data_IF_604926716921
#
_entry.id   IF_604926716921
#
_cell.length_a   1.000
_cell.length_b   1.000
_cell.length_c   1.000
_cell.angle_alpha   90.00
_cell.angle_beta   90.00
_cell.angle_gamma   90.00
#
_symmetry.space_group_name_H-M   'P 1'
#
loop_
_entity.id
_entity.type
_entity.pdbx_description
1 polymer ?
#
# COMPACT_ATOMS: atom_id res chain seq x y z
N UNK A 1 -14.60 56.60 14.96
CA UNK A 1 -14.11 56.60 13.71
C UNK A 1 -12.66 56.33 13.89
N UNK A 2 -11.75 54.95 14.06
CA UNK A 2 -12.29 54.08 12.57
C UNK A 2 -11.90 52.74 13.11
N UNK A 3 -13.39 52.04 13.08
CA UNK A 3 -13.18 50.94 11.88
C UNK A 3 -12.48 49.74 12.01
N UNK A 4 -12.67 48.45 12.52
CA UNK A 4 -12.88 47.08 12.54
C UNK A 4 -12.12 46.70 11.58
N UNK A 5 -11.25 46.78 11.16
CA UNK A 5 -10.63 45.39 10.12
C UNK A 5 -10.89 44.07 10.50
N UNK A 6 -12.24 43.46 10.27
CA UNK A 6 -12.36 42.50 9.77
C UNK A 6 -11.73 41.96 8.79
N UNK A 7 -10.42 41.37 8.57
CA UNK A 7 -9.79 40.35 7.80
C UNK A 7 -10.89 39.33 7.58
N UNK A 8 -11.79 39.58 6.89
CA UNK A 8 -12.46 38.41 5.80
C UNK A 8 -11.63 37.04 5.40
N UNK A 9 -11.63 36.51 6.34
CA UNK A 9 -10.66 34.80 6.16
C UNK A 9 -11.79 34.10 5.48
N UNK A 10 -11.65 34.38 3.78
CA UNK A 10 -11.92 33.62 2.48
C UNK A 10 -12.20 32.08 3.18
N UNK A 11 -13.43 31.33 3.42
CA UNK A 11 -12.70 29.97 3.36
C UNK A 11 -12.18 29.44 1.72
N UNK A 12 -10.79 29.42 2.25
CA UNK A 12 -10.13 28.58 0.82
C UNK A 12 -10.60 27.02 0.73
N UNK A 13 -10.84 27.19 -0.63
CA UNK A 13 -11.95 26.12 -1.25
C UNK A 13 -10.95 24.63 -0.68
N UNK A 14 -11.60 23.87 -0.01
CA UNK A 14 -11.28 22.55 0.40
C UNK A 14 -10.64 21.70 -0.86
N UNK A 15 -9.50 21.55 -1.25
CA UNK A 15 -9.56 20.25 -2.38
C UNK A 15 -10.62 19.20 -2.76
N UNK A 16 -10.68 19.39 -3.85
CA UNK A 16 -11.44 18.02 -4.42
C UNK A 16 -11.24 17.04 -3.89
N UNK A 17 -12.24 16.05 -3.33
CA UNK A 17 -12.27 14.98 -3.06
C UNK A 17 -11.18 13.72 -4.24
N UNK A 18 -10.46 13.54 -3.89
CA UNK A 18 -9.56 12.47 -4.74
C UNK A 18 -10.06 11.25 -5.12
N UNK A 19 -9.86 11.13 -7.11
CA UNK A 19 -10.34 10.28 -7.78
C UNK A 19 -10.04 8.67 -6.87
N UNK A 20 -10.57 7.57 -7.82
CA UNK A 20 -10.56 5.82 -7.45
C UNK A 20 -8.94 6.15 -7.92
N UNK A 21 -8.22 6.87 -8.95
CA UNK A 21 -7.21 6.25 -9.52
C UNK A 21 -6.10 6.89 -8.53
N UNK A 22 -6.01 7.91 -7.84
CA UNK A 22 -5.37 8.85 -7.15
C UNK A 22 -5.16 8.40 -5.78
N UNK A 23 -6.23 7.25 -5.47
CA UNK A 23 -6.48 6.91 -4.41
C UNK A 23 -5.68 5.39 -4.52
N UNK A 24 -5.68 4.73 -5.45
CA UNK A 24 -4.98 3.39 -5.64
C UNK A 24 -3.70 3.66 -5.97
N UNK A 25 -2.84 4.71 -6.99
CA UNK A 25 -1.91 5.29 -6.88
C UNK A 25 -1.62 5.22 -5.49
N UNK A 26 -1.86 6.31 -4.96
CA UNK A 26 -1.24 6.27 -3.51
C UNK A 26 -1.12 5.47 -2.65
N UNK A 27 -2.45 4.58 -2.26
CA UNK A 27 -2.27 3.05 -1.51
C UNK A 27 -1.22 2.41 -1.83
N UNK A 28 -0.99 1.94 -3.66
CA UNK A 28 0.54 1.68 -4.32
C UNK A 28 1.65 2.18 -4.00
N UNK A 29 1.22 3.80 -3.92
CA UNK A 29 3.21 4.13 -3.56
C UNK A 29 3.38 3.71 -1.87
N UNK A 30 2.55 3.69 -1.41
CA UNK A 30 2.28 3.80 0.41
C UNK A 30 3.35 2.46 0.69
N UNK A 31 3.27 1.27 -0.16
CA UNK A 31 3.74 0.03 0.31
C UNK A 31 5.23 0.08 0.03
N UNK A 32 5.40 0.96 -0.81
CA UNK A 32 7.25 0.98 0.08
C UNK A 32 7.20 1.24 0.79
N UNK A 33 6.25 1.89 1.93
CA UNK A 33 6.87 1.90 3.56
C UNK A 33 6.52 0.64 4.07
N UNK A 34 7.72 -0.18 4.31
CA UNK A 34 7.78 -1.38 4.53
C UNK A 34 7.37 -1.46 6.75
N UNK A 35 7.54 0.11 6.91
CA UNK A 35 7.37 -0.20 8.33
C UNK A 35 5.38 0.36 8.40
N UNK A 36 4.91 0.84 7.58
CA UNK A 36 3.64 1.39 7.18
C UNK A 36 2.69 -0.24 7.47
N UNK A 37 3.04 -0.96 6.31
CA UNK A 37 3.04 -2.57 6.09
C UNK A 37 2.79 -3.05 7.02
N UNK A 38 4.00 -3.32 7.82
CA UNK A 38 3.52 -3.78 9.28
C UNK A 38 2.78 -3.02 9.87
N UNK A 39 2.49 -2.00 10.16
CA UNK A 39 1.80 -1.29 11.03
C UNK A 39 -0.05 -1.96 10.50
N UNK A 40 -0.16 -1.66 8.94
CA UNK A 40 -1.23 -2.36 8.88
C UNK A 40 -1.48 -3.37 8.86
N UNK A 41 -0.88 -4.66 8.24
CA UNK A 41 -0.77 -5.78 8.88
C UNK A 41 -1.44 -6.29 10.41
N UNK A 42 -0.83 -5.77 11.45
CA UNK A 42 -0.51 -5.81 12.62
C UNK A 42 -1.88 -5.16 13.54
N UNK A 43 -2.02 -3.69 12.86
CA UNK A 43 -3.17 -3.46 13.47
C UNK A 43 -4.62 -3.90 12.60
N UNK A 44 -4.66 -4.19 11.65
CA UNK A 44 -5.71 -4.43 10.51
C UNK A 44 -5.99 -5.56 9.94
N UNK A 45 -5.44 -6.55 11.20
CA UNK A 45 -5.23 -8.03 10.66
C UNK A 45 -6.39 -9.09 9.75
N UNK A 46 -7.40 -8.66 10.29
CA UNK A 46 -9.01 -8.83 9.39
C UNK A 46 -8.90 -8.88 8.46
N UNK A 47 -9.01 -7.33 7.90
CA UNK A 47 -9.19 -7.03 6.46
C UNK A 47 -7.97 -7.53 5.67
N UNK A 48 -6.79 -7.77 6.19
CA UNK A 48 -5.23 -8.48 5.43
C UNK A 48 -5.68 -10.00 5.63
N UNK A 49 -5.85 -10.57 6.24
CA UNK A 49 -7.10 -12.15 5.76
C UNK A 49 -7.87 -12.50 4.80
N UNK A 50 -8.89 -11.11 4.13
CA UNK A 50 -9.45 -11.22 3.42
C UNK A 50 -9.56 -11.78 2.61
N UNK A 51 -9.94 -12.90 1.62
CA UNK A 51 -9.60 -13.31 0.30
C UNK A 51 -10.39 -11.60 -0.82
N UNK A 52 -11.06 -11.09 0.01
CA UNK A 52 -11.42 -9.64 -0.92
C UNK A 52 -9.90 -9.19 -0.87
N UNK A 53 -9.23 -8.64 -0.35
CA UNK A 53 -7.90 -7.87 0.04
C UNK A 53 -6.73 -8.76 -0.96
N UNK A 54 -7.01 -9.74 -0.91
CA UNK A 54 -5.94 -10.78 -1.37
C UNK A 54 -6.38 -10.64 -2.91
N UNK A 55 -7.22 -10.35 -3.61
CA UNK A 55 -7.79 -10.13 -4.55
C UNK A 55 -7.71 -8.45 -5.38
N UNK A 56 -8.07 -7.92 -4.10
CA UNK A 56 -7.62 -6.50 -4.26
C UNK A 56 -6.28 -6.10 -4.64
N UNK A 57 -5.26 -6.93 -3.93
CA UNK A 57 -3.57 -6.61 -4.27
C UNK A 57 -3.28 -7.15 -5.39
N UNK A 58 -4.03 -8.48 -6.16
CA UNK A 58 -3.84 -8.93 -7.30
C UNK A 58 -4.58 -8.46 -8.24
N UNK A 59 -5.51 -7.33 -8.00
CA UNK A 59 -6.03 -6.35 -9.04
C UNK A 59 -4.98 -5.25 -9.18
N UNK A 60 -4.21 -4.83 -8.08
CA UNK A 60 -3.40 -3.92 -8.14
C UNK A 60 -2.21 -3.73 -9.18
N UNK A 61 -1.73 -5.17 -9.64
CA UNK A 61 -0.89 -5.29 -10.73
C UNK A 61 -1.07 -5.25 -11.95
N UNK A 62 -2.23 -4.28 -12.27
CA UNK A 62 -2.15 -3.25 -13.55
C UNK A 62 -1.28 -2.07 -13.28
N UNK A 63 -0.80 -1.29 -12.17
CA UNK A 63 0.04 -0.54 -11.94
C UNK A 63 1.84 -1.05 -12.28
N UNK A 64 2.02 -2.52 -12.42
CA UNK A 64 3.09 -2.81 -13.24
C UNK A 64 2.77 -3.12 -14.73
N UNK A 65 2.26 -2.53 -15.35
CA UNK A 65 1.85 -2.43 -17.06
C UNK A 65 1.96 -1.10 -17.18
N UNK A 66 2.64 -1.02 -18.14
CA UNK A 66 2.48 0.39 -19.16
C UNK A 66 0.76 0.99 -19.42
N UNK A 67 0.62 1.76 -19.57
CA UNK A 67 0.80 3.03 -19.60
C UNK A 67 0.69 3.59 -17.72
N UNK A 68 0.23 2.78 -16.97
CA UNK A 68 -0.21 3.00 -15.58
C UNK A 68 1.31 2.97 -14.73
N UNK A 69 2.21 2.93 -15.09
CA UNK A 69 3.62 2.05 -14.48
C UNK A 69 4.22 3.62 -14.41
N UNK A 70 3.84 3.95 -15.65
CA UNK A 70 4.68 5.26 -15.61
C UNK A 70 3.97 6.97 -14.74
N UNK A 71 3.07 6.48 -14.41
CA UNK A 71 2.52 7.11 -12.66
C UNK A 71 3.38 7.24 -11.62
N UNK A 72 3.60 6.10 -11.49
CA UNK A 72 4.62 5.57 -10.14
C UNK A 72 5.58 6.14 -9.82
N UNK A 73 5.89 7.11 -8.76
CA UNK A 73 6.58 7.71 -8.52
C UNK A 73 7.66 6.65 -7.81
N UNK A 74 7.15 6.16 -7.38
CA UNK A 74 8.12 4.98 -6.02
C UNK A 74 7.90 3.56 -6.45
N UNK A 75 8.93 2.83 -7.35
CA UNK A 75 9.11 1.98 -8.23
C UNK A 75 8.86 0.71 -7.46
N UNK A 76 9.71 1.29 -6.14
CA UNK A 76 9.82 0.42 -5.01
C UNK A 76 8.24 -0.39 -4.63
N UNK A 77 7.31 0.54 -4.65
CA UNK A 77 6.04 -0.40 -4.05
C UNK A 77 5.67 -1.32 -5.21
N UNK A 78 6.22 -1.38 -6.41
CA UNK A 78 5.21 -1.90 -7.53
C UNK A 78 6.13 -3.25 -6.87
N UNK A 79 7.86 -3.24 -6.98
CA UNK A 79 8.54 -5.06 -6.45
C UNK A 79 7.85 -5.19 -5.13
N UNK A 80 7.55 -4.64 -3.82
CA UNK A 80 6.80 -5.09 -2.70
C UNK A 80 5.26 -5.52 -2.91
N UNK A 81 4.52 -5.11 -3.77
CA UNK A 81 3.44 -5.29 -4.47
C UNK A 81 3.15 -7.18 -4.79
N UNK A 82 4.31 -7.07 -5.94
CA UNK A 82 4.58 -8.53 -6.45
C UNK A 82 5.51 -9.36 -5.39
N UNK A 83 5.89 -8.92 -4.66
CA UNK A 83 5.96 -10.05 -3.05
C UNK A 83 5.07 -10.39 -2.51
N UNK A 84 4.18 -8.97 -2.07
CA UNK A 84 3.04 -9.44 -1.11
C UNK A 84 2.05 -10.62 -1.90
N UNK A 85 1.80 -10.23 -3.00
CA UNK A 85 1.03 -11.08 -3.81
C UNK A 85 1.24 -13.09 -4.17
N UNK A 86 3.26 -13.37 -4.57
CA UNK A 86 3.54 -14.19 -4.22
C UNK A 86 3.65 -14.92 -2.96
N UNK A 87 3.92 -13.84 -2.05
CA UNK A 87 3.92 -14.50 -0.67
C UNK A 87 1.94 -15.29 -0.35
N UNK A 88 1.17 -14.28 -0.78
CA UNK A 88 -0.18 -14.81 -0.41
C UNK A 88 -1.00 -15.59 -1.19
N UNK A 89 -0.09 -15.99 -2.56
CA UNK A 89 -0.53 -17.61 -3.21
C UNK A 89 0.73 -18.59 -2.92
N UNK A 90 1.35 -18.17 -2.25
CA UNK A 90 2.77 -19.55 -1.67
C UNK A 90 1.87 -20.41 -0.08
N UNK A 91 1.24 -18.67 0.71
CA UNK A 91 1.11 -19.36 1.55
C UNK A 91 -0.32 -19.41 2.68
N UNK A 92 -0.68 -18.77 1.76
CA UNK A 92 -2.13 -18.23 1.80
C UNK A 92 -3.38 -19.05 1.57
N UNK A 93 -4.24 -19.78 2.94
CA UNK A 93 -4.87 -21.01 2.76
C UNK A 93 -6.21 -20.78 3.25
N UNK A 94 -7.18 -20.66 2.33
CA UNK A 94 -8.64 -20.39 2.92
C UNK A 94 -9.73 -21.38 3.87
N UNK A 95 -9.45 -20.92 5.34
CA UNK A 95 -10.38 -21.50 6.19
C UNK A 95 -11.92 -21.45 6.15
N UNK A 96 -12.54 -22.79 5.63
CA UNK A 96 -14.16 -22.46 5.74
C UNK A 96 -14.70 -22.21 6.91
N UNK A 97 -14.50 -22.27 8.53
CA UNK A 97 -14.90 -22.51 9.51
C UNK A 97 -14.89 -20.83 9.91
N UNK A 98 -13.45 -20.48 9.36
CA UNK A 98 -13.02 -19.33 9.72
C UNK A 98 -14.03 -18.09 8.96
N UNK A 99 -13.77 -17.98 7.68
CA UNK A 99 -13.35 -17.32 6.34
C UNK A 99 -12.75 -16.46 5.98
N UNK A 100 -11.83 -16.38 6.68
CA UNK A 100 -10.55 -15.96 6.55
C UNK A 100 -9.13 -16.66 6.02
N UNK A 101 -8.01 -16.13 5.63
CA UNK A 101 -6.92 -16.89 5.27
C UNK A 101 -6.35 -17.53 6.40
N UNK A 102 -5.34 -18.03 5.93
CA UNK A 102 -4.66 -18.79 7.69
C UNK A 102 -3.22 -18.45 7.10
N UNK A 103 -2.11 -18.45 7.76
CA UNK A 103 -1.05 -18.37 7.78
C UNK A 103 -0.17 -17.17 6.44
N UNK A 104 -1.10 -15.60 7.01
CA UNK A 104 -0.77 -14.77 6.78
C UNK A 104 -0.01 -13.87 7.67
N UNK A 105 -0.23 -13.93 9.10
CA UNK A 105 0.41 -13.44 10.16
C UNK A 105 1.68 -13.71 10.35
N UNK A 106 2.42 -14.81 9.26
CA UNK A 106 3.92 -14.77 9.03
C UNK A 106 4.40 -13.73 8.25
N UNK A 107 3.45 -12.74 7.55
CA UNK A 107 4.06 -11.77 6.28
C UNK A 107 4.66 -10.71 7.64
N UNK A 108 4.44 -10.13 8.32
CA UNK A 108 5.36 -9.16 9.02
C UNK A 108 6.30 -9.54 9.84
N UNK A 109 6.21 -10.69 10.10
CA UNK A 109 7.76 -11.22 10.53
C UNK A 109 8.44 -11.35 9.35
N UNK A 110 8.42 -11.69 8.39
CA UNK A 110 8.84 -12.16 6.99
C UNK A 110 9.43 -11.08 6.45
N UNK A 111 8.56 -9.63 6.24
CA UNK A 111 8.94 -8.32 5.68
C UNK A 111 9.86 -7.93 7.15
N UNK A 112 9.95 -8.14 8.28
CA UNK A 112 10.90 -6.85 9.03
C UNK A 112 12.05 -8.14 8.83
N UNK A 113 12.02 -9.72 9.23
CA UNK A 113 14.10 -10.41 9.26
C UNK A 113 14.53 -10.03 7.75
N UNK A 114 13.70 -10.20 6.39
CA UNK A 114 13.72 -9.73 4.86
C UNK A 114 14.19 -8.53 4.96
N UNK A 115 13.14 -7.22 5.61
CA UNK A 115 13.52 -6.17 5.25
C UNK A 115 14.80 -5.16 5.25
N UNK A 116 15.43 -5.49 5.58
CA UNK A 116 16.56 -4.86 5.77
C UNK A 116 17.85 -5.13 4.39
N UNK A 117 17.72 -6.59 3.79
CA UNK A 117 17.91 -7.15 2.26
C UNK A 117 17.07 -6.22 1.46
N UNK A 118 15.76 -6.78 1.73
CA UNK A 118 14.96 -5.95 0.26
C UNK A 118 15.07 -4.48 0.52
N UNK A 119 15.35 -2.99 1.68
CA UNK A 119 15.66 -1.90 1.36
C UNK A 119 16.93 -2.13 0.72
N UNK A 120 18.08 -2.98 0.78
CA UNK A 120 19.45 -3.02 0.24
C UNK A 120 19.18 -2.96 -1.73
N UNK A 121 18.48 -4.35 -1.44
CA UNK A 121 18.27 -4.73 -2.99
C UNK A 121 17.48 -3.67 -3.78
N UNK A 122 16.30 -2.88 -3.37
CA UNK A 122 16.06 -1.86 -3.49
C UNK A 122 16.59 -1.03 -4.24
N UNK A 123 17.15 -0.22 -3.74
CA UNK A 123 18.30 0.75 -3.21
C UNK A 123 19.40 -0.18 -4.21
N UNK A 124 20.18 -1.11 -4.34
CA UNK A 124 21.09 -1.62 -5.26
C UNK A 124 20.71 -1.51 -6.87
N UNK A 125 19.18 -1.61 -6.95
CA UNK A 125 18.48 -1.42 -8.32
C UNK A 125 18.43 -0.23 -9.18
N UNK A 126 18.48 0.73 -8.24
CA UNK A 126 18.77 2.31 -8.90
C UNK A 126 19.76 2.69 -8.88
N UNK A 127 21.20 1.64 -8.60
CA UNK A 127 22.38 2.68 -9.00
C UNK A 127 23.18 1.44 -10.37
N UNK A 128 22.62 0.83 -10.96
CA UNK A 128 22.49 0.23 -12.05
C UNK A 128 21.39 0.57 -13.03
#
# INVERSE_FOLDING_TARGET
MNASEDTERTPTPSPPLPTRFEIELEFVQSLSNIQYITYLITNQSKQWKSVTFKNYLKYLEYWCDPPYANCVVYPNSLYILKLMNDFYEKNAKYNEETGYLENIDELPVFLQLHGSQLMNEMVNRWQN
#
